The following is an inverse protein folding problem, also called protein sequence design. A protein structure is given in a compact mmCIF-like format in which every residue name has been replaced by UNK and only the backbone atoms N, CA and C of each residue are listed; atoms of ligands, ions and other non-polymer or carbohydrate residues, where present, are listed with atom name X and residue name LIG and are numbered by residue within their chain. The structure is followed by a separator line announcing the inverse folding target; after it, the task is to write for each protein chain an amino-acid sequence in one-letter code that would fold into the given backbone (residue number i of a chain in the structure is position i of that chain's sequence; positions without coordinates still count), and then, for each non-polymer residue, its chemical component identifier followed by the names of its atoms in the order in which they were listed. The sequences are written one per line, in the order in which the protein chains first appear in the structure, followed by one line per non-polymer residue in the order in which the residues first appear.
data_IF_591101706700
#
_entry.id   IF_591101706700
#
_cell.length_a   1.000
_cell.length_b   1.000
_cell.length_c   1.000
_cell.angle_alpha   90.00
_cell.angle_beta   90.00
_cell.angle_gamma   90.00
#
_symmetry.space_group_name_H-M   'P 1'
#
loop_
_entity.id
_entity.type
_entity.pdbx_description
1 polymer ?
#
# COMPACT_ATOMS: atom_id res chain seq x y z
N UNK A 1 18.93 -64.57 -39.90
CA UNK A 1 20.44 -63.98 -40.62
C UNK A 1 20.74 -62.93 -39.04
N UNK A 2 21.58 -63.37 -38.72
CA UNK A 2 22.73 -62.51 -38.00
C UNK A 2 22.13 -61.91 -36.55
N UNK A 3 22.74 -62.81 -35.41
CA UNK A 3 23.40 -62.69 -33.93
C UNK A 3 23.57 -61.35 -33.89
N UNK A 4 23.39 -60.86 -32.20
CA UNK A 4 24.91 -60.58 -31.48
C UNK A 4 23.95 -59.99 -30.21
N UNK A 5 24.22 -60.72 -28.81
CA UNK A 5 25.39 -61.41 -28.01
C UNK A 5 26.53 -60.16 -27.53
N UNK A 6 26.33 -60.53 -25.76
CA UNK A 6 27.03 -60.02 -25.05
C UNK A 6 27.36 -59.61 -24.08
N UNK A 7 27.77 -59.72 -22.33
CA UNK A 7 27.49 -59.72 -21.43
C UNK A 7 28.95 -58.95 -21.15
N UNK A 8 28.52 -57.69 -19.77
CA UNK A 8 29.64 -57.78 -18.86
C UNK A 8 30.40 -55.91 -18.90
N UNK A 9 30.43 -55.50 -17.89
CA UNK A 9 31.16 -55.51 -16.77
C UNK A 9 30.93 -54.47 -16.20
N UNK A 10 31.10 -54.24 -15.15
CA UNK A 10 31.27 -53.90 -13.43
C UNK A 10 33.11 -52.99 -13.57
N UNK A 11 33.66 -52.21 -13.85
CA UNK A 11 34.59 -51.44 -13.04
C UNK A 11 34.05 -50.07 -11.95
N UNK A 12 34.81 -50.23 -11.07
CA UNK A 12 34.79 -49.64 -10.21
C UNK A 12 35.69 -49.09 -10.02
N UNK A 13 35.98 -48.03 -9.94
CA UNK A 13 37.49 -46.90 -9.59
C UNK A 13 37.32 -45.61 -9.37
N UNK A 14 37.20 -45.50 -8.11
CA UNK A 14 37.05 -43.94 -7.08
C UNK A 14 38.23 -43.26 -7.66
N UNK A 15 37.98 -41.58 -7.70
CA UNK A 15 38.81 -40.58 -7.63
C UNK A 15 38.51 -39.51 -6.53
N UNK A 16 38.91 -39.63 -4.78
CA UNK A 16 38.50 -38.81 -4.09
C UNK A 16 39.15 -37.13 -4.29
N UNK A 17 38.53 -36.33 -4.71
CA UNK A 17 38.83 -35.10 -4.67
C UNK A 17 38.44 -34.53 -3.17
N UNK A 18 39.65 -34.22 -2.65
CA UNK A 18 39.63 -33.63 -1.06
C UNK A 18 39.25 -31.59 -1.64
N UNK A 19 38.43 -31.41 -1.02
CA UNK A 19 38.96 -29.86 -0.33
C UNK A 19 38.27 -28.83 -1.27
N UNK A 20 37.20 -27.71 -0.89
CA UNK A 20 37.31 -26.38 -0.71
C UNK A 20 35.75 -25.96 -0.23
N UNK A 21 35.75 -25.20 0.57
CA UNK A 21 34.61 -24.36 1.44
C UNK A 21 33.80 -23.66 0.02
N UNK A 22 32.62 -23.76 0.48
CA UNK A 22 31.50 -22.62 0.00
C UNK A 22 30.13 -22.75 1.33
N UNK A 23 30.61 -21.80 2.01
CA UNK A 23 29.43 -21.11 2.96
C UNK A 23 28.11 -20.83 2.14
N UNK A 24 27.25 -22.39 2.70
CA UNK A 24 25.66 -22.22 1.94
C UNK A 24 25.25 -21.44 3.34
N UNK A 25 24.96 -20.29 3.31
CA UNK A 25 23.96 -19.21 4.09
C UNK A 25 22.65 -19.72 3.91
N UNK A 26 22.44 -19.91 5.55
CA UNK A 26 20.37 -20.43 5.30
C UNK A 26 19.60 -19.19 5.15
N UNK A 27 19.78 -19.14 3.27
CA UNK A 27 18.89 -18.55 3.13
C UNK A 27 17.53 -19.26 3.10
N UNK A 28 16.87 -18.68 4.69
CA UNK A 28 15.60 -18.66 5.03
C UNK A 28 14.68 -18.00 3.26
N UNK A 29 14.22 -18.73 2.75
CA UNK A 29 13.44 -18.81 1.89
C UNK A 29 12.40 -17.71 2.09
N UNK A 30 12.63 -16.28 2.10
CA UNK A 30 11.88 -15.13 2.60
C UNK A 30 10.61 -15.51 1.57
N UNK A 31 9.38 -16.04 2.12
CA UNK A 31 7.64 -15.98 1.34
C UNK A 31 7.54 -14.17 0.82
N UNK A 32 7.40 -14.32 -0.55
CA UNK A 32 7.39 -13.86 -1.55
C UNK A 32 5.92 -12.39 -1.02
N UNK A 33 6.06 -11.89 -0.07
CA UNK A 33 5.45 -10.77 0.10
C UNK A 33 6.19 -9.52 -0.27
N UNK A 34 5.20 -8.61 -1.29
CA UNK A 34 6.45 -7.50 -1.98
C UNK A 34 6.23 -6.55 -0.34
N UNK A 35 6.89 -6.08 0.50
CA UNK A 35 6.94 -5.50 1.23
C UNK A 35 7.19 -3.60 0.60
N UNK A 36 5.94 -3.41 0.15
CA UNK A 36 5.46 -1.82 -0.44
C UNK A 36 6.68 -0.99 1.21
N UNK A 37 7.79 -0.38 0.37
CA UNK A 37 8.54 0.26 1.29
C UNK A 37 7.36 1.58 2.03
N UNK A 38 6.69 1.38 3.36
CA UNK A 38 5.94 2.30 3.49
C UNK A 38 6.40 3.49 4.99
N UNK A 39 6.81 4.60 4.03
CA UNK A 39 7.46 5.75 4.85
C UNK A 39 7.08 5.86 6.32
N UNK A 40 5.23 5.70 6.82
CA UNK A 40 5.01 6.31 8.05
C UNK A 40 3.86 5.24 7.86
N UNK A 41 2.86 4.79 9.08
CA UNK A 41 1.34 4.68 9.45
C UNK A 41 1.08 5.47 10.23
N UNK A 42 0.01 6.24 9.64
CA UNK A 42 -1.07 7.23 10.15
C UNK A 42 -2.02 6.85 10.71
N UNK A 43 -2.23 6.73 12.46
CA UNK A 43 -3.26 6.63 13.01
C UNK A 43 -4.11 7.59 13.33
N UNK A 44 -5.04 7.65 12.31
CA UNK A 44 -6.44 8.29 12.78
C UNK A 44 -6.93 8.10 13.66
N UNK A 45 -7.34 9.27 14.74
CA UNK A 45 -8.43 8.88 15.78
C UNK A 45 -9.74 8.97 16.27
N UNK A 46 -10.17 8.30 15.79
CA UNK A 46 -11.41 8.14 15.55
C UNK A 46 -12.39 8.72 16.46
N UNK A 47 -11.76 8.25 17.73
CA UNK A 47 -12.80 9.87 19.11
C UNK A 47 -12.34 11.10 19.30
N UNK A 48 -11.52 11.48 17.92
CA UNK A 48 -11.65 12.94 18.02
C UNK A 48 -12.37 12.93 16.47
N UNK A 49 -11.95 12.24 15.40
CA UNK A 49 -12.33 12.77 14.18
C UNK A 49 -13.54 11.66 13.99
N UNK A 50 -14.44 10.71 14.20
CA UNK A 50 -15.64 9.97 14.61
C UNK A 50 -16.33 9.97 12.72
N UNK A 51 -16.74 11.00 12.46
CA UNK A 51 -17.69 10.54 11.20
C UNK A 51 -16.91 11.16 10.24
N UNK A 52 -15.06 11.35 10.24
CA UNK A 52 -14.00 10.89 9.06
C UNK A 52 -13.45 9.33 9.16
N UNK A 53 -13.11 9.63 10.52
CA UNK A 53 -12.82 7.72 10.85
C UNK A 53 -13.96 7.07 10.07
N UNK A 54 -15.05 7.07 10.33
CA UNK A 54 -16.13 6.16 9.69
C UNK A 54 -15.92 6.38 8.40
N UNK A 55 -16.39 7.09 7.73
CA UNK A 55 -16.06 7.25 6.13
C UNK A 55 -14.52 6.61 5.88
N UNK A 56 -13.53 6.74 6.23
CA UNK A 56 -12.26 6.23 5.75
C UNK A 56 -12.74 4.18 5.85
N UNK A 57 -13.01 4.03 7.13
CA UNK A 57 -13.46 2.60 7.42
C UNK A 57 -14.42 1.96 6.37
N UNK A 58 -15.34 2.42 6.17
CA UNK A 58 -16.17 2.54 4.96
C UNK A 58 -15.56 2.16 3.84
N UNK A 59 -14.78 3.53 3.01
CA UNK A 59 -14.49 3.36 2.07
C UNK A 59 -13.04 2.17 2.07
N UNK A 60 -12.75 1.98 2.91
CA UNK A 60 -11.57 0.91 2.67
C UNK A 60 -12.37 -0.55 2.56
N UNK A 61 -12.81 -0.44 3.22
CA UNK A 61 -14.31 -1.67 3.73
C UNK A 61 -14.70 -2.16 2.19
N UNK A 62 -15.16 -0.90 1.41
CA UNK A 62 -15.56 -0.96 0.10
C UNK A 62 -14.68 -1.18 -1.28
N UNK A 63 -13.33 -1.16 -0.67
CA UNK A 63 -12.06 -1.83 -1.95
C UNK A 63 -11.45 -0.65 -2.27
N UNK A 64 -11.55 0.77 -1.38
CA UNK A 64 -10.39 1.87 -1.52
C UNK A 64 -8.83 1.35 -0.70
N UNK A 65 -7.68 1.72 -1.48
CA UNK A 65 -6.85 1.67 -0.56
C UNK A 65 -7.20 2.25 0.55
N UNK A 66 -5.78 1.36 1.88
CA UNK A 66 -5.31 1.90 2.50
C UNK A 66 -4.07 3.06 2.77
N UNK A 67 -3.84 2.77 1.39
CA UNK A 67 -1.93 3.40 1.05
C UNK A 67 -2.06 4.69 0.58
N UNK A 68 -2.11 5.93 0.82
CA UNK A 68 -1.88 7.20 0.20
C UNK A 68 0.09 7.22 -0.33
N UNK A 69 -0.04 7.09 -1.38
CA UNK A 69 1.41 7.54 -2.84
C UNK A 69 1.10 9.14 -2.64
N UNK A 70 1.90 9.98 -1.27
CA UNK A 70 1.81 11.14 -1.56
C UNK A 70 2.16 12.04 -2.95
N UNK A 71 1.42 13.15 -3.59
CA UNK A 71 1.74 13.73 -4.94
C UNK A 71 0.85 15.03 -4.44
N UNK A 72 1.32 16.06 -3.88
CA UNK A 72 0.85 17.01 -3.58
C UNK A 72 0.38 18.28 -4.76
N UNK A 73 1.20 18.21 -6.45
CA UNK A 73 1.08 18.86 -7.14
C UNK A 73 -0.56 18.47 -7.89
N UNK A 74 -0.48 16.96 -7.64
CA UNK A 74 -1.78 17.11 -8.25
C UNK A 74 -3.29 17.20 -7.69
N UNK A 75 -3.19 17.54 -6.90
CA UNK A 75 -4.13 17.54 -5.70
C UNK A 75 -5.72 18.48 -6.10
N UNK A 76 -5.37 19.57 -6.27
CA UNK A 76 -6.04 20.49 -6.75
C UNK A 76 -7.13 19.84 -8.25
N UNK A 77 -6.38 18.83 -9.01
CA UNK A 77 -7.13 18.48 -10.17
C UNK A 77 -7.54 17.17 -9.64
N UNK A 78 -7.00 16.56 -8.95
CA UNK A 78 -7.80 15.26 -8.01
C UNK A 78 -8.65 15.38 -7.64
N UNK A 79 -9.11 16.83 -6.58
CA UNK A 79 -10.05 17.31 -6.13
C UNK A 79 -11.15 17.65 -7.02
N UNK A 80 -11.43 18.22 -8.39
CA UNK A 80 -12.08 18.39 -9.14
C UNK A 80 -12.80 17.05 -9.79
N UNK A 81 -11.86 16.19 -9.94
CA UNK A 81 -12.40 15.08 -10.62
C UNK A 81 -13.34 14.06 -9.53
N UNK A 82 -12.72 14.11 -8.47
CA UNK A 82 -13.68 14.11 -7.19
C UNK A 82 -15.15 14.06 -7.47
N UNK A 83 -14.98 15.75 -7.01
CA UNK A 83 -16.14 16.34 -6.76
C UNK A 83 -17.22 16.79 -7.84
N UNK A 84 -16.96 16.70 -9.09
CA UNK A 84 -17.20 16.91 -10.31
C UNK A 84 -18.97 17.47 -10.20
N UNK A 85 -19.22 16.01 -9.99
CA UNK A 85 -20.99 15.88 -9.71
C UNK A 85 -21.46 15.52 -8.65
N UNK A 86 -20.81 16.07 -7.48
CA UNK A 86 -21.15 16.01 -6.03
C UNK A 86 -21.50 17.37 -5.64
N UNK A 87 -22.93 17.88 -5.30
CA UNK A 87 -23.11 19.23 -4.88
C UNK A 87 -22.81 19.58 -3.32
N UNK A 88 -22.62 20.80 -3.74
CA UNK A 88 -22.04 21.46 -1.94
C UNK A 88 -23.41 20.94 -1.11
N UNK A 89 -23.59 20.82 0.01
CA UNK A 89 -24.25 20.81 1.26
C UNK A 89 -23.74 21.91 2.29
N UNK A 90 -24.86 23.01 2.87
CA UNK A 90 -24.63 23.78 3.73
C UNK A 90 -24.60 23.09 4.69
N UNK A 91 -23.62 23.76 5.62
CA UNK A 91 -23.33 22.95 7.06
C UNK A 91 -22.46 21.49 6.71
N UNK A 92 -21.97 21.41 5.52
CA UNK A 92 -21.20 20.12 5.65
C UNK A 92 -20.00 20.48 4.62
N UNK A 93 -18.98 19.39 5.19
CA UNK A 93 -18.15 19.72 3.36
C UNK A 93 -17.89 18.16 2.82
N UNK A 94 -17.48 18.30 2.06
CA UNK A 94 -17.57 16.89 1.08
C UNK A 94 -15.42 15.83 1.38
N UNK A 95 -16.04 14.87 1.89
CA UNK A 95 -14.76 14.75 2.54
C UNK A 95 -14.40 13.60 1.52
N UNK A 96 -13.33 13.04 1.13
CA UNK A 96 -12.63 12.70 -0.23
C UNK A 96 -11.79 11.06 0.26
N UNK A 97 -12.13 10.06 0.25
CA UNK A 97 -10.91 8.96 0.25
C UNK A 97 -11.14 8.39 -1.13
N UNK A 98 -9.85 8.00 -1.64
CA UNK A 98 -8.47 8.29 -0.88
C UNK A 98 -8.80 10.00 -1.39
N UNK A 99 -7.41 10.48 -0.56
CA UNK A 99 -7.44 11.26 -0.43
C UNK A 99 -7.00 12.56 -1.58
N UNK A 100 -7.51 13.85 -1.71
CA UNK A 100 -6.84 14.27 -2.92
C UNK A 100 -5.66 14.62 -2.83
N UNK A 101 -4.68 14.49 -1.46
CA UNK A 101 -3.07 14.76 -1.80
C UNK A 101 -2.97 13.30 -2.28
N UNK A 102 -3.29 12.29 -2.36
CA UNK A 102 -2.42 11.05 -2.52
C UNK A 102 -2.80 10.73 -4.39
N UNK A 103 -1.41 9.93 -4.71
CA UNK A 103 -1.96 9.44 -6.05
C UNK A 103 -3.62 8.88 -6.63
N UNK A 104 -3.93 8.09 -5.57
CA UNK A 104 -4.89 7.11 -5.20
C UNK A 104 -6.13 7.60 -5.63
N UNK A 105 -6.04 9.15 -5.58
CA UNK A 105 -7.18 10.25 -5.00
C UNK A 105 -8.34 10.43 -6.04
N UNK A 106 -9.21 11.05 -6.16
CA UNK A 106 -9.82 11.98 -7.64
C UNK A 106 -10.67 10.69 -8.34
N UNK A 107 -10.80 10.85 -9.33
CA UNK A 107 -11.78 9.74 -10.20
C UNK A 107 -12.14 9.02 -9.47
N UNK A 108 -13.51 8.79 -9.33
CA UNK A 108 -13.66 7.24 -8.18
C UNK A 108 -13.36 7.22 -6.82
N UNK A 109 -12.64 8.63 -5.85
CA UNK A 109 -12.81 8.57 -4.61
C UNK A 109 -14.13 8.34 -4.42
N UNK A 110 -14.13 8.06 -2.81
CA UNK A 110 -16.05 7.46 -2.38
C UNK A 110 -15.55 9.13 -1.50
N UNK A 111 -17.38 9.53 -1.47
CA UNK A 111 -17.61 10.93 -1.06
C UNK A 111 -18.63 10.91 -0.27
N UNK A 112 -18.20 11.76 1.33
CA UNK A 112 -19.35 11.45 2.17
C UNK A 112 -19.56 13.42 2.75
N UNK A 113 -20.40 13.63 3.12
CA UNK A 113 -20.78 14.94 3.64
C UNK A 113 -20.86 14.65 4.83
N UNK A 114 -19.24 15.64 4.97
CA UNK A 114 -18.97 15.36 7.18
C UNK A 114 -19.04 16.89 7.97
N UNK A 115 -19.29 17.13 9.13
CA UNK A 115 -19.20 18.12 9.53
C UNK A 115 -17.76 19.02 9.42
N UNK A 116 -17.88 20.27 9.31
CA UNK A 116 -16.95 20.88 8.94
C UNK A 116 -15.45 20.77 9.99
N UNK A 117 -16.28 20.92 11.09
CA UNK A 117 -15.37 20.72 12.15
C UNK A 117 -14.57 19.40 12.40
N UNK A 118 -14.89 18.24 12.37
CA UNK A 118 -14.79 16.90 11.86
C UNK A 118 -13.57 16.83 10.79
N UNK A 119 -14.01 17.25 9.82
CA UNK A 119 -13.49 16.79 8.41
C UNK A 119 -11.99 18.08 8.37
N UNK A 120 -12.64 19.30 8.56
CA UNK A 120 -11.10 19.96 8.79
C UNK A 120 -9.85 19.46 9.81
N UNK A 121 -10.84 19.59 10.94
CA UNK A 121 -9.76 18.98 12.04
C UNK A 121 -9.10 17.73 11.46
N UNK A 122 -9.88 16.18 10.80
CA UNK A 122 -9.03 15.51 10.11
C UNK A 122 -7.74 15.61 9.21
N UNK A 123 -8.49 16.41 8.19
CA UNK A 123 -7.35 16.96 7.18
C UNK A 123 -5.95 17.70 7.90
N UNK A 124 -6.67 18.55 9.26
CA UNK A 124 -5.20 19.52 9.23
C UNK A 124 -4.27 17.93 10.32
N UNK A 125 -4.89 17.62 10.87
CA UNK A 125 -4.02 16.15 11.84
C UNK A 125 -3.50 15.17 10.27
N UNK A 126 -4.03 14.74 9.70
CA UNK A 126 -3.21 14.43 8.38
C UNK A 126 -2.10 15.41 7.93
N UNK A 127 -2.05 15.89 7.57
CA UNK A 127 -1.72 17.47 6.72
C UNK A 127 -0.26 17.29 7.75
N UNK A 128 -0.71 17.65 8.84
CA UNK A 128 0.83 17.89 9.83
C UNK A 128 1.67 16.39 10.07
N UNK A 129 1.07 15.42 10.03
CA UNK A 129 1.77 14.04 10.09
C UNK A 129 2.89 13.85 8.54
N UNK A 130 1.88 14.27 7.69
CA UNK A 130 2.55 14.39 6.33
C UNK A 130 3.49 15.10 5.94
N UNK A 131 3.74 16.28 6.79
CA UNK A 131 4.43 17.86 6.53
C UNK A 131 5.59 17.20 5.63
N UNK A 132 6.47 16.65 6.91
CA UNK A 132 7.55 16.46 6.35
C UNK A 132 7.74 15.00 5.44
N UNK A 133 7.42 14.87 5.08
CA UNK A 133 7.28 13.43 4.05
C UNK A 133 7.08 13.63 2.78
N UNK A 134 8.31 13.32 2.02
CA UNK A 134 8.59 13.86 0.76
C UNK A 134 7.82 13.23 -0.65
N UNK A 135 7.27 14.09 -1.43
CA UNK A 135 6.33 13.62 -2.90
C UNK A 135 7.31 11.99 -3.12
N UNK A 136 5.86 11.32 -3.43
CA UNK A 136 6.02 10.16 -4.15
C UNK A 136 6.58 8.68 -2.83
N UNK A 137 6.54 9.45 -1.65
CA UNK A 137 6.75 8.12 -0.16
C UNK A 137 5.52 7.68 -0.17
N UNK A 138 5.25 6.27 0.55
CA UNK A 138 3.78 5.92 0.80
C UNK A 138 3.50 6.12 2.18
N UNK A 139 2.29 6.52 2.63
CA UNK A 139 2.20 6.33 4.10
C UNK A 139 0.92 5.59 4.13
N UNK A 140 0.40 4.77 5.37
CA UNK A 140 -0.71 3.64 5.16
C UNK A 140 -1.96 4.60 6.53
N UNK A 141 -2.96 4.62 5.87
CA UNK A 141 -4.15 4.92 7.16
C UNK A 141 -4.55 3.96 7.65
N UNK A 142 -4.60 4.15 9.17
CA UNK A 142 -5.24 3.17 10.01
C UNK A 142 -6.30 4.02 10.93
N UNK A 143 -7.46 3.28 10.39
CA UNK A 143 -8.52 4.28 12.15
C UNK A 143 -8.57 3.78 13.35
N UNK A 144 -7.92 4.33 14.44
CA UNK A 144 -7.59 3.73 15.63
C UNK A 144 -8.61 4.19 16.69
#
# INVERSE_FOLDING_TARGET
MKFKGIIGSFLAVGLLFTGCSTIQNSNSAKQTSGSQDIAQVIELPSNKYPETAAHIKDAIANGKTDICTIDRDGAAERRKQSLANVPTKKGYDRDEYPMAMCREGGKGADIKYIKPADNRGAGSYIGNKVEKIPDGAKVKIVVK
#
